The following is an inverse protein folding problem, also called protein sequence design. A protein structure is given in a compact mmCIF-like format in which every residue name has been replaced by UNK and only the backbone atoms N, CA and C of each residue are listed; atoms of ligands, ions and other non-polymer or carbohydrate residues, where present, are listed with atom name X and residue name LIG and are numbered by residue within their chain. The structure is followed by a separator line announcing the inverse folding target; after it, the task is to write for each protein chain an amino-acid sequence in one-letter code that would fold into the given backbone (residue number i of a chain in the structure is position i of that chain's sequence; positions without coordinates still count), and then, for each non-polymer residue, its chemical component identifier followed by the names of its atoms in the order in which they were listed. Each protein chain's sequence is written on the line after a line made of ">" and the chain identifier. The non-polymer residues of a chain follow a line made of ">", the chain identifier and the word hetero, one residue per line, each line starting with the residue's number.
data_IF_405416027808
#
_entry.id   IF_405416027808
#
_cell.length_a   1.000
_cell.length_b   1.000
_cell.length_c   1.000
_cell.angle_alpha   90.00
_cell.angle_beta   90.00
_cell.angle_gamma   90.00
#
_symmetry.space_group_name_H-M   'P 1'
#
loop_
_entity.id
_entity.type
_entity.pdbx_description
1 polymer ?
#
# COMPACT_ATOMS: atom_id res chain seq x y z
N UNK A 1 3.63 -13.93 -9.10
CA UNK A 1 2.84 -12.68 -9.18
C UNK A 1 4.04 -11.43 -8.46
N UNK A 2 4.39 -10.88 -9.80
CA UNK A 2 5.57 -10.24 -9.39
C UNK A 2 5.44 -8.98 -8.22
N UNK A 3 5.32 -9.02 -7.25
CA UNK A 3 5.47 -7.48 -6.53
C UNK A 3 6.53 -6.43 -7.16
N UNK A 4 6.07 -5.19 -7.52
CA UNK A 4 7.45 -4.15 -7.60
C UNK A 4 8.03 -3.62 -6.46
N UNK A 5 8.80 -3.83 -5.56
CA UNK A 5 9.93 -3.10 -4.79
C UNK A 5 9.50 -1.61 -5.10
N UNK A 6 9.11 -0.88 -3.91
CA UNK A 6 9.82 0.52 -3.95
C UNK A 6 10.43 1.10 -2.71
N UNK A 7 11.68 1.77 -2.77
CA UNK A 7 12.51 2.03 -2.14
C UNK A 7 12.46 3.29 -1.82
N UNK A 8 12.71 3.50 -0.55
CA UNK A 8 12.15 5.43 -0.11
C UNK A 8 13.19 5.64 0.09
N UNK A 9 13.64 7.30 -0.01
CA UNK A 9 14.92 7.93 -0.10
C UNK A 9 15.55 8.20 1.75
N UNK A 10 14.32 8.08 2.39
CA UNK A 10 13.90 8.54 3.23
C UNK A 10 13.30 7.51 4.54
N UNK A 11 13.34 7.43 5.90
CA UNK A 11 12.17 6.76 6.50
C UNK A 11 11.26 7.62 7.15
N UNK A 12 9.99 7.15 6.66
CA UNK A 12 8.84 7.66 6.62
C UNK A 12 7.82 6.85 7.34
N UNK A 13 6.92 7.28 8.31
CA UNK A 13 6.10 6.41 8.89
C UNK A 13 4.82 6.10 8.07
N UNK A 14 4.03 4.88 8.44
CA UNK A 14 3.36 3.81 7.94
C UNK A 14 2.23 5.27 7.15
N UNK A 15 1.88 6.05 8.55
CA UNK A 15 0.75 6.84 8.14
C UNK A 15 0.87 8.12 7.16
N UNK A 16 1.78 8.27 7.21
CA UNK A 16 2.47 9.34 6.16
C UNK A 16 2.36 9.08 4.52
N UNK A 17 3.15 7.53 4.80
CA UNK A 17 3.22 6.91 3.61
C UNK A 17 1.82 6.75 3.33
N UNK A 18 0.50 6.10 3.82
CA UNK A 18 -0.53 5.96 3.61
C UNK A 18 -1.10 7.33 2.86
N UNK A 19 -1.23 8.28 3.64
CA UNK A 19 -1.93 9.37 3.16
C UNK A 19 -1.22 10.18 1.77
N UNK A 20 0.21 9.69 2.12
CA UNK A 20 1.25 10.45 0.46
C UNK A 20 0.21 9.41 -0.92
N UNK A 21 0.08 8.03 -0.28
CA UNK A 21 -0.44 7.05 -1.50
C UNK A 21 -2.02 7.75 -1.84
N UNK A 22 -2.85 8.05 -1.27
CA UNK A 22 -4.35 8.11 -1.40
C UNK A 22 -4.12 10.09 -1.69
N UNK A 23 -3.19 10.23 -1.31
CA UNK A 23 -3.52 12.10 -2.49
C UNK A 23 -2.87 11.67 -3.28
N UNK A 24 -1.85 10.75 -3.75
CA UNK A 24 -1.28 10.77 -5.02
C UNK A 24 -2.74 10.05 -6.24
N UNK A 25 -2.98 9.48 -5.77
CA UNK A 25 -4.23 8.24 -6.21
C UNK A 25 -4.99 9.58 -6.29
N UNK A 26 -5.98 10.30 -5.83
CA UNK A 26 -7.06 11.26 -6.24
C UNK A 26 -6.64 12.09 -6.82
N UNK A 27 -5.21 12.89 -6.55
CA UNK A 27 -4.75 13.90 -7.51
C UNK A 27 -4.75 13.43 -9.13
N UNK A 28 -4.64 11.99 -9.67
CA UNK A 28 -4.55 11.54 -10.79
C UNK A 28 -6.38 10.77 -11.11
N UNK A 29 -7.52 11.35 -10.08
CA UNK A 29 -8.29 11.12 -10.83
C UNK A 29 -8.92 9.42 -10.29
N UNK A 30 -8.24 8.84 -9.23
CA UNK A 30 -8.61 7.55 -9.25
C UNK A 30 -9.28 7.38 -7.52
N UNK A 31 -9.91 6.53 -7.33
CA UNK A 31 -10.31 6.32 -5.99
C UNK A 31 -9.52 5.70 -5.02
N UNK A 32 -9.00 5.89 -3.72
CA UNK A 32 -8.16 5.26 -2.81
C UNK A 32 -8.95 4.19 -2.05
N UNK A 33 -8.63 2.60 -1.76
CA UNK A 33 -9.57 2.39 -0.77
C UNK A 33 -8.41 1.73 0.34
N UNK A 34 -7.96 2.25 1.16
CA UNK A 34 -7.31 1.47 2.54
C UNK A 34 -8.33 0.29 3.05
N UNK A 35 -7.21 -0.50 3.38
CA UNK A 35 -7.96 -1.77 4.10
C UNK A 35 -6.79 -2.17 5.07
N UNK A 36 -7.24 -2.31 6.32
CA UNK A 36 -6.06 -3.15 7.21
C UNK A 36 -6.44 -4.19 6.61
N UNK A 37 -5.21 -4.91 7.29
CA UNK A 37 -5.15 -6.62 7.36
C UNK A 37 -4.79 -7.03 8.43
N UNK A 38 -4.99 -7.88 9.37
CA UNK A 38 -5.10 -8.43 10.42
C UNK A 38 -4.88 -9.89 10.56
N UNK A 39 -3.91 -10.82 11.13
CA UNK A 39 -3.02 -11.69 10.79
C UNK A 39 -3.74 -12.23 11.99
N UNK A 40 -4.40 -13.61 11.78
CA UNK A 40 -4.66 -14.89 12.89
C UNK A 40 -3.25 -15.51 13.34
N UNK A 41 -3.07 -15.10 14.81
CA UNK A 41 -2.18 -15.84 15.38
C UNK A 41 -2.93 -16.98 16.84
N UNK A 42 -2.38 -17.97 16.39
CA UNK A 42 -2.63 -19.32 17.27
C UNK A 42 -1.53 -19.52 18.67
N UNK A 43 -1.83 -19.24 19.88
CA UNK A 43 -1.00 -19.97 20.73
C UNK A 43 -1.21 -21.10 21.27
N UNK A 44 -0.08 -21.70 20.68
CA UNK A 44 -0.16 -23.41 21.46
C UNK A 44 -0.76 -23.35 22.77
N UNK A 45 -1.35 -24.12 23.51
CA UNK A 45 -2.02 -23.91 25.12
C UNK A 45 -3.30 -23.13 25.03
N UNK A 46 -3.83 -22.01 24.41
CA UNK A 46 -4.76 -21.71 24.93
C UNK A 46 -5.33 -21.39 23.71
N UNK A 47 -6.90 -22.12 23.55
CA UNK A 47 -7.52 -21.87 22.38
C UNK A 47 -7.82 -20.44 22.16
N UNK A 48 -6.55 -19.41 21.99
CA UNK A 48 -7.27 -18.01 22.17
C UNK A 48 -6.81 -17.09 20.63
N UNK A 49 -7.47 -16.92 19.81
CA UNK A 49 -7.25 -16.43 18.53
C UNK A 49 -6.69 -14.86 18.78
N UNK A 50 -5.72 -14.15 18.65
CA UNK A 50 -4.76 -13.35 18.63
C UNK A 50 -5.19 -12.47 17.39
N UNK A 51 -5.27 -11.43 17.15
CA UNK A 51 -5.55 -10.42 15.93
C UNK A 51 -4.70 -9.25 16.25
N UNK A 52 -3.45 -9.61 15.32
CA UNK A 52 -2.60 -8.45 14.81
C UNK A 52 -2.63 -8.50 14.08
N UNK A 53 -2.02 -6.52 14.05
CA UNK A 53 -2.32 -5.79 12.58
C UNK A 53 -1.11 -6.43 12.04
N UNK A 54 -1.23 -6.61 11.14
CA UNK A 54 -0.65 -7.14 10.09
C UNK A 54 0.29 -6.09 8.51
N UNK A 55 -0.90 -5.35 7.87
CA UNK A 55 -0.33 -4.23 6.91
C UNK A 55 -1.29 -3.63 6.81
N UNK A 56 -1.37 -2.55 6.06
CA UNK A 56 -2.39 -1.93 5.28
C UNK A 56 -2.13 -1.56 3.84
N UNK A 57 -3.37 -2.41 2.78
CA UNK A 57 -3.49 -2.23 1.81
C UNK A 57 -4.30 -1.05 0.79
N UNK A 58 -4.03 -0.47 -0.46
CA UNK A 58 -4.47 0.45 -0.79
C UNK A 58 -4.58 0.24 -2.20
N UNK A 59 -5.87 -0.42 -2.47
CA UNK A 59 -6.43 -0.28 -3.92
C UNK A 59 -6.91 0.92 -4.38
N UNK A 60 -5.87 1.27 -5.36
CA UNK A 60 -6.11 1.95 -6.57
C UNK A 60 -6.87 1.95 -7.43
N UNK A 61 -8.00 2.69 -7.91
CA UNK A 61 -8.75 2.60 -9.11
C UNK A 61 -10.11 2.70 -9.41
N UNK A 62 -10.59 2.54 -9.86
CA UNK A 62 -12.51 2.96 -9.82
C UNK A 62 -13.13 1.55 -9.93
N UNK A 63 -13.52 1.50 -10.54
CA UNK A 63 -14.79 0.25 -10.83
C UNK A 63 -13.91 -1.28 -10.96
N UNK A 64 -12.87 -1.16 -11.43
CA UNK A 64 -11.69 -2.41 -11.22
C UNK A 64 -10.22 -1.37 -11.02
N UNK A 65 -9.77 -2.11 -10.21
CA UNK A 65 -8.43 -2.07 -9.62
C UNK A 65 -7.10 -1.59 -10.74
N UNK A 66 -6.61 -0.54 -10.67
CA UNK A 66 -5.47 0.13 -11.73
C UNK A 66 -4.10 -0.50 -10.42
N UNK A 67 -4.22 -0.35 -9.23
CA UNK A 67 -2.80 -0.88 -8.61
C UNK A 67 -3.02 -1.23 -7.40
N UNK A 68 -2.47 -1.96 -6.38
CA UNK A 68 -2.63 -2.02 -5.24
C UNK A 68 -1.30 -1.62 -4.46
N UNK A 69 -1.37 -0.70 -3.62
CA UNK A 69 -0.11 -0.44 -2.78
C UNK A 69 -0.06 -1.37 -1.40
N UNK A 70 1.08 -2.29 -1.18
CA UNK A 70 0.96 -3.13 0.05
C UNK A 70 2.35 -2.93 0.69
N UNK A 71 2.65 -3.53 1.85
CA UNK A 71 3.29 -3.71 3.09
C UNK A 71 3.96 -2.42 3.53
N UNK A 72 2.56 -1.26 3.66
CA UNK A 72 2.62 -0.50 4.92
C UNK A 72 2.02 -0.61 5.98
N UNK A 73 2.83 -0.48 6.99
CA UNK A 73 2.88 -0.66 8.55
C UNK A 73 2.55 0.58 9.61
N UNK A 74 1.24 0.74 9.71
CA UNK A 74 1.35 1.57 10.62
C UNK A 74 1.77 1.41 12.00
N UNK A 75 2.02 2.97 12.69
CA UNK A 75 2.70 3.08 14.14
C UNK A 75 3.91 2.34 13.73
N UNK A 76 5.14 2.04 12.43
CA UNK A 76 6.54 2.29 12.20
C UNK A 76 6.66 2.79 11.10
N UNK A 77 8.47 3.04 11.46
CA UNK A 77 9.01 3.80 10.21
C UNK A 77 9.11 2.56 9.01
N UNK A 78 8.74 2.75 7.83
CA UNK A 78 9.66 2.00 6.71
C UNK A 78 10.09 2.83 5.75
N UNK A 79 11.31 2.16 4.86
CA UNK A 79 12.39 2.74 4.09
C UNK A 79 11.77 2.09 2.75
N UNK A 80 11.00 1.27 2.60
CA UNK A 80 10.30 -0.05 1.01
C UNK A 80 8.73 0.20 2.03
N UNK A 81 8.32 0.02 0.20
CA UNK A 81 6.97 -0.81 0.24
C UNK A 81 6.73 -0.92 -0.97
N UNK A 82 5.26 -2.04 -1.59
CA UNK A 82 5.53 -2.74 -2.81
C UNK A 82 4.16 -2.34 -3.44
N UNK A 83 3.99 -2.46 -4.62
CA UNK A 83 3.19 -1.75 -6.17
C UNK A 83 2.59 -2.68 -6.57
N UNK A 84 1.42 -3.50 -6.96
CA UNK A 84 0.81 -5.12 -7.61
C UNK A 84 -0.17 -4.04 -8.77
N UNK A 85 0.32 -4.42 -10.01
CA UNK A 85 -0.22 -4.47 -11.11
C UNK A 85 -0.48 -5.29 -11.99
N UNK A 86 -0.20 -6.24 -11.62
CA UNK A 86 -0.63 -7.49 -12.54
C UNK A 86 -2.37 -8.01 -12.04
N UNK A 87 -2.81 -8.99 -12.76
CA UNK A 87 -4.43 -9.03 -11.86
C UNK A 87 -4.45 -10.13 -11.27
N UNK A 88 -4.80 -10.56 -10.64
CA UNK A 88 -6.69 -9.54 -10.24
C UNK A 88 -6.27 -8.17 -9.29
N UNK A 89 -5.06 -8.12 -9.32
CA UNK A 89 -4.97 -6.15 -8.45
C UNK A 89 -4.73 -5.30 -9.45
N UNK A 90 -4.49 -5.39 -10.44
CA UNK A 90 -4.27 -4.06 -11.32
C UNK A 90 -4.10 -4.75 -12.79
N UNK A 91 -4.45 -3.11 -13.62
CA UNK A 91 -4.08 -2.69 -14.74
C UNK A 91 -3.40 -1.93 -15.30
N UNK A 92 -2.33 -1.53 -15.35
CA UNK A 92 -1.75 -0.15 -14.83
C UNK A 92 -0.50 -0.32 -16.54
N UNK A 93 -0.35 0.58 -16.89
CA UNK A 93 0.97 1.03 -17.51
C UNK A 93 1.94 1.22 -16.75
N UNK A 94 3.60 0.86 -17.51
CA UNK A 94 4.33 1.60 -16.51
C UNK A 94 4.23 2.87 -16.31
N UNK A 95 4.03 3.93 -17.77
CA UNK A 95 4.27 4.83 -17.29
C UNK A 95 3.01 5.79 -16.45
N UNK A 96 1.73 5.22 -16.03
CA UNK A 96 0.74 5.19 -15.13
C UNK A 96 1.34 5.30 -13.52
N UNK A 97 2.46 3.93 -13.57
CA UNK A 97 2.71 3.69 -11.98
C UNK A 97 4.01 4.59 -12.37
N UNK A 98 4.93 4.86 -12.99
CA UNK A 98 5.66 5.65 -12.88
C UNK A 98 5.19 7.07 -12.41
N UNK A 99 4.14 7.86 -13.01
CA UNK A 99 3.28 9.10 -12.66
C UNK A 99 2.59 8.86 -11.20
N UNK A 100 2.33 8.08 -11.09
CA UNK A 100 1.89 7.67 -9.64
C UNK A 100 2.92 7.93 -8.81
N UNK A 101 3.91 7.07 -8.88
CA UNK A 101 5.17 7.10 -7.77
C UNK A 101 5.57 8.68 -7.70
N UNK A 102 5.93 9.02 -9.07
CA UNK A 102 6.30 11.16 -8.92
C UNK A 102 5.11 11.67 -8.28
N UNK A 103 4.06 11.26 -8.16
CA UNK A 103 3.07 12.03 -7.20
C UNK A 103 3.03 11.60 -5.81
N UNK A 104 3.88 10.64 -5.23
CA UNK A 104 4.02 10.24 -3.90
C UNK A 104 5.31 10.79 -3.42
N UNK A 105 6.13 10.72 -4.03
CA UNK A 105 7.51 11.22 -3.97
C UNK A 105 7.22 12.89 -3.68
N UNK A 106 6.36 13.45 -4.30
CA UNK A 106 6.02 14.84 -4.27
C UNK A 106 5.19 14.58 -2.52
N UNK A 107 4.44 14.31 -1.97
CA UNK A 107 3.89 14.23 -0.99
C UNK A 107 4.23 13.68 0.01
N UNK A 108 5.52 12.71 0.21
CA UNK A 108 6.66 12.80 0.75
C UNK A 108 7.59 13.53 1.39
N UNK A 109 7.78 14.58 0.63
CA UNK A 109 8.76 15.72 1.14
C UNK A 109 8.09 16.58 2.54
#
# INVERSE_FOLDING_TARGET
>A
MASIPIDLPKKVTGETLEEACIRAAEKMGYKAKPTDRFRKRYSLGSIQEHRDYDETIIRIGNLFPALHVVGIEKGKEQNRFFVWTELPYGIASNKKVEAYLSMVSKYLQ
#
